data_IF_544845820696
#
_entry.id   IF_544845820696
#
_cell.length_a   1.000
_cell.length_b   1.000
_cell.length_c   1.000
_cell.angle_alpha   90.00
_cell.angle_beta   90.00
_cell.angle_gamma   90.00
#
_symmetry.space_group_name_H-M   'P 1'
#
loop_
_entity.id
_entity.type
_entity.pdbx_description
1 polymer ?
#
# COMPACT_ATOMS: atom_id res chain seq x y z
N UNK A 1 -13.63 19.63 -5.95
CA UNK A 1 -14.48 18.15 -5.70
C UNK A 1 -14.96 18.69 -4.61
N UNK A 2 -16.00 18.89 -4.02
CA UNK A 2 -16.52 19.47 -2.77
C UNK A 2 -15.76 17.92 -1.64
N UNK A 3 -16.37 18.39 -0.53
CA UNK A 3 -15.78 17.40 0.51
C UNK A 3 -16.91 16.65 0.65
N UNK A 4 -18.70 17.14 0.13
CA UNK A 4 -19.31 16.29 0.30
C UNK A 4 -19.30 14.87 -0.86
N UNK A 5 -18.37 15.09 -1.79
CA UNK A 5 -18.71 14.63 -3.14
C UNK A 5 -17.22 13.25 -2.03
N UNK A 6 -16.17 14.13 -1.67
CA UNK A 6 -15.05 13.36 -0.80
C UNK A 6 -15.67 11.81 0.18
N UNK A 7 -16.93 12.45 1.14
CA UNK A 7 -17.42 11.87 1.48
C UNK A 7 -18.09 10.47 1.02
N UNK A 8 -18.78 11.05 -0.21
CA UNK A 8 -19.19 9.27 -1.09
C UNK A 8 -18.26 9.01 -1.37
N UNK A 9 -16.91 9.08 -2.10
CA UNK A 9 -16.40 8.36 -2.37
C UNK A 9 -15.80 7.42 -1.17
N UNK A 10 -15.29 7.74 0.00
CA UNK A 10 -15.47 7.12 1.06
C UNK A 10 -16.64 6.27 1.63
N UNK A 11 -17.37 6.40 1.23
CA UNK A 11 -18.48 5.69 1.51
C UNK A 11 -18.80 4.45 0.63
N UNK A 12 -18.48 4.71 -0.45
CA UNK A 12 -18.64 3.77 -1.56
C UNK A 12 -17.29 2.59 -1.69
N UNK A 13 -16.07 3.23 -1.93
CA UNK A 13 -14.97 2.42 -1.70
C UNK A 13 -14.02 2.54 -0.39
N UNK A 14 -14.54 3.12 0.70
CA UNK A 14 -13.69 3.00 1.76
C UNK A 14 -12.67 4.00 1.80
N UNK A 15 -12.21 5.01 1.15
CA UNK A 15 -11.57 5.69 0.99
C UNK A 15 -11.66 6.91 -0.05
N UNK A 16 -10.59 7.70 0.24
CA UNK A 16 -10.48 8.73 -1.44
C UNK A 16 -9.00 8.97 -1.40
N UNK A 17 -9.13 9.07 -2.59
CA UNK A 17 -7.09 9.38 -2.87
C UNK A 17 -7.04 10.28 -3.90
N UNK A 18 -6.00 11.39 -3.40
CA UNK A 18 -6.32 12.51 -4.15
C UNK A 18 -5.48 13.37 -3.73
N UNK A 19 -5.35 14.76 -4.42
CA UNK A 19 -4.31 15.96 -3.70
C UNK A 19 -5.13 17.14 -2.67
N UNK A 20 -4.50 17.57 -2.20
CA UNK A 20 -5.02 19.10 -1.51
C UNK A 20 -5.67 20.00 -2.20
N UNK A 21 -5.42 20.06 -3.49
CA UNK A 21 -5.79 20.77 -4.27
C UNK A 21 -6.73 20.60 -5.10
N UNK A 22 -7.61 18.99 -5.25
CA UNK A 22 -8.80 18.64 -5.38
C UNK A 22 -10.23 18.53 -4.49
N UNK A 23 -9.85 19.55 -2.95
CA UNK A 23 -11.24 19.71 -2.84
C UNK A 23 -11.54 21.35 -2.76
N UNK A 24 -12.90 21.81 -3.15
CA UNK A 24 -12.47 23.36 -3.09
C UNK A 24 -12.10 23.87 -1.99
N UNK A 25 -12.97 23.59 -0.66
CA UNK A 25 -13.06 24.35 0.56
C UNK A 25 -11.58 24.10 1.00
N UNK A 26 -10.71 23.84 0.56
CA UNK A 26 -9.16 23.69 0.96
C UNK A 26 -7.96 24.27 -0.18
N UNK A 27 -8.94 25.48 -1.07
CA UNK A 27 -8.06 25.84 -1.93
C UNK A 27 -7.74 27.40 -1.95
N UNK A 28 -8.27 27.84 -0.26
CA UNK A 28 -8.54 29.25 0.20
C UNK A 28 -7.14 28.99 1.53
N UNK A 29 -7.02 27.63 1.79
CA UNK A 29 -6.41 27.36 2.82
C UNK A 29 -4.73 26.64 2.69
N UNK A 30 -3.92 27.72 3.30
CA UNK A 30 -2.22 27.59 3.46
C UNK A 30 -1.84 26.59 3.53
N UNK A 31 -1.79 25.42 3.74
CA UNK A 31 -1.48 24.57 3.98
C UNK A 31 -0.03 23.99 4.23
N UNK A 32 0.83 25.21 3.75
CA UNK A 32 2.18 25.17 4.26
C UNK A 32 2.57 25.95 5.32
N UNK A 33 1.38 26.49 5.96
CA UNK A 33 1.64 27.53 7.17
C UNK A 33 1.02 26.05 8.57
N UNK A 34 1.94 26.26 9.73
CA UNK A 34 1.03 25.70 11.11
C UNK A 34 -0.56 25.89 10.98
N UNK A 35 -0.57 27.15 11.05
CA UNK A 35 -2.73 27.41 11.03
C UNK A 35 -3.15 27.01 9.89
N UNK A 36 -2.83 26.60 8.33
CA UNK A 36 -3.40 26.25 7.42
C UNK A 36 -3.48 24.71 7.67
N UNK A 37 -2.40 24.12 8.50
CA UNK A 37 -3.20 22.49 8.59
C UNK A 37 -3.41 22.52 9.80
N UNK A 38 -3.89 23.28 10.44
CA UNK A 38 -4.47 23.11 11.91
C UNK A 38 -6.25 23.44 11.00
N UNK A 39 -6.64 24.44 10.47
CA UNK A 39 -7.73 24.62 9.68
C UNK A 39 -8.09 23.50 9.05
N UNK A 40 -7.27 22.83 8.35
CA UNK A 40 -7.32 21.58 7.47
C UNK A 40 -8.06 20.59 8.32
N UNK A 41 -7.24 20.23 9.40
CA UNK A 41 -7.26 19.49 10.57
C UNK A 41 -9.20 19.23 11.17
N UNK A 42 -9.45 20.29 11.54
CA UNK A 42 -10.42 20.80 11.95
C UNK A 42 -11.76 20.81 11.37
N UNK A 43 -11.76 21.16 9.55
CA UNK A 43 -12.42 20.69 8.44
C UNK A 43 -12.64 18.84 8.36
N UNK A 44 -11.70 18.18 8.56
CA UNK A 44 -11.23 17.06 8.45
C UNK A 44 -12.23 16.14 9.62
N UNK A 45 -11.87 16.53 10.97
CA UNK A 45 -12.56 16.50 12.30
C UNK A 45 -13.90 16.43 12.34
N UNK A 46 -14.42 17.66 11.61
CA UNK A 46 -16.00 18.28 11.72
C UNK A 46 -16.55 16.79 11.04
N UNK A 47 -15.89 16.42 9.76
CA UNK A 47 -16.66 15.02 9.22
C UNK A 47 -16.56 13.87 9.34
N UNK A 48 -15.85 13.72 10.39
CA UNK A 48 -15.19 12.81 11.18
C UNK A 48 -14.10 11.70 9.99
N UNK A 49 -13.48 12.38 9.12
CA UNK A 49 -12.43 12.13 8.20
C UNK A 49 -11.28 12.18 9.04
N UNK A 50 -10.51 11.18 8.92
CA UNK A 50 -8.76 11.50 9.31
C UNK A 50 -7.75 11.18 7.64
N UNK A 51 -6.80 11.31 7.51
CA UNK A 51 -5.77 11.24 6.72
C UNK A 51 -4.36 10.61 6.92
N UNK A 52 -3.86 10.13 6.23
CA UNK A 52 -2.40 9.89 5.58
C UNK A 52 -1.78 10.60 4.33
N UNK A 53 -1.09 11.10 4.44
CA UNK A 53 -0.10 10.84 5.54
C UNK A 53 -0.43 12.14 6.80
N UNK A 54 -0.19 11.66 8.14
CA UNK A 54 -0.90 12.66 9.43
C UNK A 54 -0.44 14.13 9.79
N UNK A 55 -1.66 14.56 10.25
CA UNK A 55 -1.39 15.79 10.59
C UNK A 55 -1.19 15.85 12.23
N UNK A 56 0.07 16.45 12.71
CA UNK A 56 0.47 16.09 13.97
C UNK A 56 0.72 17.54 14.25
N UNK A 57 0.00 18.19 14.85
CA UNK A 57 0.50 19.61 16.12
C UNK A 57 1.13 20.80 14.87
N UNK A 58 0.13 20.79 13.62
CA UNK A 58 0.37 21.52 13.15
C UNK A 58 1.67 21.13 11.40
N UNK A 59 2.08 19.94 12.03
CA UNK A 59 3.19 19.58 10.80
C UNK A 59 2.50 18.43 10.57
N UNK A 60 3.41 17.95 8.86
CA UNK A 60 2.78 16.55 8.17
C UNK A 60 4.00 15.73 9.15
N UNK A 61 3.46 13.88 10.09
CA UNK A 61 4.54 13.38 10.21
C UNK A 61 4.92 12.31 9.08
N UNK A 62 6.08 12.05 9.13
CA UNK A 62 6.57 11.10 8.04
C UNK A 62 7.04 11.36 6.73
N UNK A 63 7.07 12.60 6.60
CA UNK A 63 6.83 13.64 5.04
C UNK A 63 8.44 14.07 4.98
N UNK A 64 9.36 13.91 4.03
CA UNK A 64 10.81 14.36 4.02
C UNK A 64 10.74 15.88 3.00
N UNK A 65 9.40 15.49 1.85
CA UNK A 65 9.07 16.75 0.86
C UNK A 65 7.89 17.75 1.46
N UNK A 66 7.99 18.23 0.90
CA UNK A 66 6.16 19.21 0.49
C UNK A 66 5.00 18.70 0.67
N UNK A 67 4.38 18.61 1.64
CA UNK A 67 2.99 18.03 1.39
C UNK A 67 2.07 18.45 0.33
N UNK A 68 2.52 19.12 -0.73
CA UNK A 68 2.08 19.60 -1.83
C UNK A 68 2.19 18.35 -2.77
N UNK A 69 3.12 17.45 -3.08
CA UNK A 69 4.01 16.54 -3.36
C UNK A 69 3.30 15.39 -3.71
N UNK A 70 2.71 14.79 -2.75
CA UNK A 70 2.51 13.85 -1.97
C UNK A 70 0.77 13.56 -2.05
N UNK A 71 0.41 12.70 -2.51
CA UNK A 71 -1.30 12.44 -2.40
C UNK A 71 -1.70 12.02 -1.05
N UNK A 72 -2.68 12.61 -0.85
CA UNK A 72 -3.72 12.08 0.37
C UNK A 72 -4.70 11.08 0.30
N UNK A 73 -4.62 9.78 1.54
CA UNK A 73 -5.40 9.26 1.71
C UNK A 73 -6.24 9.57 2.82
N UNK A 74 -7.61 9.93 2.59
CA UNK A 74 -8.72 10.10 3.03
C UNK A 74 -9.70 9.20 3.59
N UNK A 75 -10.24 9.32 4.71
CA UNK A 75 -11.15 8.15 4.84
C UNK A 75 -11.68 8.27 6.26
N UNK A 76 -12.73 7.52 6.91
CA UNK A 76 -13.56 7.91 7.96
C UNK A 76 -12.58 7.42 9.38
N UNK A 77 -12.79 7.84 10.36
CA UNK A 77 -11.99 8.42 11.60
C UNK A 77 -12.10 6.68 12.34
N UNK A 78 -11.15 6.26 12.44
CA UNK A 78 -11.49 5.18 12.95
C UNK A 78 -10.62 4.35 14.48
N UNK A 79 -11.54 4.10 15.61
CA UNK A 79 -11.66 3.53 16.77
C UNK A 79 -9.99 3.10 17.42
N UNK A 80 -9.31 3.10 18.32
CA UNK A 80 -8.24 3.09 19.11
C UNK A 80 -8.03 1.55 18.57
N UNK A 81 -6.83 1.17 17.63
CA UNK A 81 -6.58 -0.24 16.75
C UNK A 81 -5.47 -0.22 18.01
N UNK A 82 -5.13 -1.28 18.23
CA UNK A 82 -3.95 -1.56 19.23
C UNK A 82 -2.70 -2.33 17.97
N UNK A 83 -2.34 -0.85 17.68
CA UNK A 83 -1.22 -1.00 17.01
C UNK A 83 0.05 -2.05 17.44
N UNK A 84 0.33 -2.43 18.79
CA UNK A 84 1.19 -3.39 19.35
C UNK A 84 0.75 -5.03 19.14
N UNK A 85 -0.57 -5.38 18.86
CA UNK A 85 -0.68 -6.60 18.90
C UNK A 85 0.15 -6.87 17.64
N UNK A 86 1.07 -8.45 17.79
CA UNK A 86 1.39 -9.24 16.66
C UNK A 86 0.68 -9.77 15.84
N UNK A 87 -0.81 -9.57 15.66
CA UNK A 87 -1.86 -9.77 14.40
C UNK A 87 -1.77 -8.47 13.72
N UNK A 88 -1.93 -7.35 14.49
CA UNK A 88 -1.81 -5.87 13.68
C UNK A 88 -0.23 -6.05 12.90
N UNK A 89 0.70 -5.89 14.18
CA UNK A 89 1.98 -5.74 13.01
C UNK A 89 2.13 -6.82 11.85
N UNK A 90 1.68 -8.16 11.83
CA UNK A 90 1.25 -9.62 10.76
C UNK A 90 0.82 -8.32 9.51
N UNK A 91 -0.56 -8.35 10.03
CA UNK A 91 -1.43 -7.71 8.77
C UNK A 91 -1.04 -6.13 8.17
N UNK A 92 -0.16 -5.48 8.70
CA UNK A 92 0.50 -4.33 8.53
C UNK A 92 1.28 -4.56 7.33
N UNK A 93 2.56 -5.73 7.91
CA UNK A 93 3.37 -6.58 6.70
C UNK A 93 2.71 -6.57 5.49
N UNK A 94 1.87 -7.73 5.74
CA UNK A 94 1.15 -7.89 4.66
C UNK A 94 0.70 -6.94 3.88
N UNK A 95 -0.02 -5.92 4.36
CA UNK A 95 -0.48 -4.63 3.15
C UNK A 95 0.28 -3.82 2.46
N UNK A 96 2.04 -3.86 3.13
CA UNK A 96 2.89 -3.39 2.78
C UNK A 96 3.46 -3.80 1.64
N UNK A 97 3.64 -5.41 1.77
CA UNK A 97 3.86 -6.43 0.95
C UNK A 97 3.65 -6.52 -0.14
N UNK A 98 2.10 -6.25 0.05
CA UNK A 98 0.87 -6.23 -1.24
C UNK A 98 1.16 -5.34 -1.91
N UNK A 99 0.74 -3.59 -1.54
CA UNK A 99 1.12 -2.99 -1.47
C UNK A 99 2.53 -2.41 -3.05
N UNK A 100 3.69 -2.90 -2.31
CA UNK A 100 4.90 -3.05 -2.84
C UNK A 100 5.03 -3.74 -4.48
N UNK A 101 4.15 -4.94 -4.04
CA UNK A 101 4.06 -6.01 -4.88
C UNK A 101 2.93 -5.44 -6.13
N UNK A 102 2.03 -4.58 -6.06
CA UNK A 102 1.26 -4.00 -7.27
C UNK A 102 1.91 -3.19 -8.07
N UNK A 103 2.77 -2.21 -7.10
CA UNK A 103 3.69 -1.09 -7.98
C UNK A 103 4.53 -1.78 -8.66
N UNK A 104 4.99 -2.79 -8.88
CA UNK A 104 6.24 -2.99 -9.32
C UNK A 104 6.31 -2.88 -11.14
N UNK A 105 5.21 -2.90 -11.82
CA UNK A 105 5.55 -2.26 -13.14
C UNK A 105 5.32 -1.09 -13.30
N UNK A 106 4.75 -0.36 -11.94
CA UNK A 106 4.47 1.01 -11.86
C UNK A 106 3.08 1.60 -12.33
N UNK A 107 2.15 0.64 -12.84
CA UNK A 107 0.52 0.84 -12.58
C UNK A 107 -0.18 -0.30 -11.88
N UNK A 108 -1.13 0.72 -11.20
CA UNK A 108 -1.46 -0.48 -9.87
C UNK A 108 -3.09 -0.36 -10.53
N UNK A 109 -3.36 -1.43 -10.79
CA UNK A 109 -5.32 -1.36 -11.39
C UNK A 109 -6.14 -1.93 -10.14
N UNK A 110 -7.08 -1.40 -10.80
CA UNK A 110 -8.16 -1.73 -9.73
C UNK A 110 -8.86 -3.02 -8.97
N UNK A 111 -8.54 -3.76 -10.36
CA UNK A 111 -8.31 -5.30 -9.82
C UNK A 111 -7.52 -5.78 -8.67
N UNK A 112 -5.99 -5.32 -8.78
CA UNK A 112 -5.25 -5.59 -7.31
C UNK A 112 -5.03 -5.26 -6.62
N UNK A 113 -6.02 -3.70 -6.11
CA UNK A 113 -6.56 -3.23 -5.23
C UNK A 113 -7.47 -3.99 -4.59
N UNK A 114 -8.33 -4.68 -5.43
CA UNK A 114 -9.26 -5.35 -4.85
C UNK A 114 -8.57 -6.58 -4.49
N UNK A 115 -8.09 -7.40 -4.84
CA UNK A 115 -7.18 -8.30 -4.58
C UNK A 115 -6.40 -8.04 -2.95
N UNK A 116 -5.75 -6.96 -3.29
CA UNK A 116 -4.84 -6.59 -1.66
C UNK A 116 -6.34 -6.28 -0.39
N UNK A 117 -7.32 -5.75 -0.71
CA UNK A 117 -8.55 -5.88 0.51
C UNK A 117 -8.75 -7.34 0.45
N UNK A 118 -9.05 -8.24 -0.22
CA UNK A 118 -9.50 -9.52 -0.59
C UNK A 118 -8.29 -10.39 0.56
N UNK A 119 -7.14 -9.95 0.44
CA UNK A 119 -6.15 -10.80 1.34
C UNK A 119 -6.08 -9.87 2.79
N UNK A 120 -6.00 -9.15 2.86
CA UNK A 120 -6.37 -8.47 4.75
C UNK A 120 -7.88 -8.88 4.78
N UNK A 121 -8.87 -8.55 4.44
CA UNK A 121 -9.73 -9.14 4.70
C UNK A 121 -9.95 -10.59 5.29
N UNK A 122 -9.65 -11.78 4.27
CA UNK A 122 -9.36 -13.22 4.68
C UNK A 122 -9.03 -13.34 6.42
N UNK A 123 -7.94 -12.51 6.65
CA UNK A 123 -7.24 -12.36 7.55
C UNK A 123 -8.15 -12.54 8.92
N UNK A 124 -8.45 -13.93 9.40
CA UNK A 124 -9.30 -13.86 10.43
C UNK A 124 -9.24 -14.00 11.94
N UNK A 125 -8.25 -13.55 12.07
CA UNK A 125 -7.22 -12.99 13.52
C UNK A 125 -7.55 -11.70 13.95
N UNK A 126 -8.15 -10.78 12.89
CA UNK A 126 -8.44 -9.33 12.85
C UNK A 126 -10.08 -9.21 12.70
N UNK A 127 -10.30 -8.30 14.07
CA UNK A 127 -11.68 -7.47 13.47
C UNK A 127 -11.85 -6.17 12.17
N UNK A 128 -12.70 -6.56 11.91
CA UNK A 128 -13.40 -5.86 11.02
C UNK A 128 -12.72 -4.18 10.73
N UNK A 129 -12.49 -3.58 11.52
CA UNK A 129 -11.90 -2.10 12.33
C UNK A 129 -10.52 -2.35 11.99
N UNK A 130 -9.82 -3.51 12.72
CA UNK A 130 -8.21 -3.72 11.96
C UNK A 130 -8.22 -4.02 10.86
N UNK A 131 -8.98 -4.65 10.16
CA UNK A 131 -9.03 -5.04 8.32
C UNK A 131 -8.88 -3.94 7.68
N UNK A 132 -10.12 -2.69 8.03
CA UNK A 132 -9.97 -1.47 7.42
C UNK A 132 -8.85 -0.65 7.86
N UNK A 133 -8.60 -0.82 9.22
CA UNK A 133 -7.10 0.44 9.52
C UNK A 133 -5.79 -0.53 8.34
N UNK A 134 -5.36 -1.70 8.43
CA UNK A 134 -4.75 -2.33 7.97
C UNK A 134 -5.01 -1.99 6.04
N UNK A 135 -6.13 -2.19 5.71
CA UNK A 135 -6.44 -1.53 4.25
C UNK A 135 -6.56 -0.68 3.43
N UNK A 136 -6.44 0.72 4.93
CA UNK A 136 -6.38 2.15 4.70
C UNK A 136 -4.59 2.34 4.79
N UNK A 137 -4.13 1.63 5.64
CA UNK A 137 -2.70 1.59 5.51
C UNK A 137 -1.75 0.76 4.30
N UNK A 138 -2.56 -0.29 3.25
CA UNK A 138 -1.82 -0.53 1.80
C UNK A 138 -2.11 0.72 0.91
N UNK A 139 -3.29 1.28 1.18
CA UNK A 139 -3.55 2.17 0.13
C UNK A 139 -2.49 3.35 0.01
N UNK A 140 -2.18 3.62 1.36
CA UNK A 140 -1.42 4.95 1.36
C UNK A 140 0.42 4.31 0.98
N UNK A 141 0.54 3.11 1.54
CA UNK A 141 1.79 2.34 1.09
C UNK A 141 1.51 2.47 -0.50
N UNK A 142 0.46 2.33 -1.45
CA UNK A 142 0.39 2.29 -2.62
C UNK A 142 1.51 4.13 -3.74
N UNK A 143 1.37 5.03 -2.54
CA UNK A 143 1.77 6.11 -2.33
C UNK A 143 3.18 6.32 -2.00
N UNK A 144 3.76 5.87 -1.84
CA UNK A 144 5.20 5.60 -1.11
C UNK A 144 5.67 4.81 -2.12
N UNK A 145 7.36 5.84 -2.44
CA UNK A 145 7.98 5.07 -3.01
C UNK A 145 8.86 3.43 -2.59
N UNK A 146 8.85 2.43 -2.61
CA UNK A 146 9.32 1.40 -1.86
C UNK A 146 9.88 0.45 -3.47
N UNK A 147 11.58 0.72 -2.89
CA UNK A 147 12.07 -0.45 -3.44
C UNK A 147 12.20 -1.64 -3.56
N UNK A 148 12.72 -2.27 -4.77
CA UNK A 148 13.10 -3.97 -4.52
C UNK A 148 13.42 -3.84 -3.40
N UNK A 149 15.07 -3.93 -3.56
CA UNK A 149 15.96 -4.30 -2.62
C UNK A 149 15.54 -4.20 -0.75
N UNK A 150 14.33 -2.92 -0.45
CA UNK A 150 14.02 -2.54 0.57
C UNK A 150 13.06 -3.88 0.59
N UNK A 151 12.11 -4.30 -0.02
CA UNK A 151 10.89 -5.05 -0.12
C UNK A 151 11.75 -6.81 0.52
N UNK A 152 12.54 -6.85 -0.32
CA UNK A 152 13.60 -8.09 -0.36
C UNK A 152 14.13 -8.31 1.25
N UNK A 153 14.93 -7.55 1.41
CA UNK A 153 15.29 -6.76 2.71
C UNK A 153 14.45 -7.46 4.11
N UNK A 154 13.30 -7.00 3.73
CA UNK A 154 12.16 -7.14 4.35
C UNK A 154 11.95 -8.77 5.17
N UNK A 155 11.65 -9.52 3.56
CA UNK A 155 11.49 -10.66 3.65
C UNK A 155 12.73 -11.52 4.35
N UNK A 156 13.53 -11.61 4.06
CA UNK A 156 14.99 -11.67 4.22
C UNK A 156 14.90 -12.11 5.47
N UNK A 157 14.22 -11.45 6.56
CA UNK A 157 13.68 -11.35 8.47
C UNK A 157 12.64 -12.20 8.66
N UNK A 158 11.90 -12.59 7.61
CA UNK A 158 10.75 -13.21 8.19
C UNK A 158 11.09 -14.55 8.38
N UNK A 159 10.62 -15.19 9.42
CA UNK A 159 10.52 -16.54 9.31
C UNK A 159 10.09 -17.20 7.75
N UNK A 160 10.31 -18.61 7.78
CA UNK A 160 10.11 -19.30 6.84
C UNK A 160 8.72 -19.47 6.46
N UNK A 161 8.10 -19.70 7.59
CA UNK A 161 6.37 -19.87 7.43
C UNK A 161 5.87 -18.29 6.81
N UNK A 162 6.18 -17.44 7.32
CA UNK A 162 5.79 -15.99 6.61
C UNK A 162 5.98 -15.66 5.30
N UNK A 163 7.50 -16.05 5.22
CA UNK A 163 8.11 -15.85 3.88
C UNK A 163 7.13 -16.59 2.58
N UNK A 164 6.58 -17.85 3.12
CA UNK A 164 5.59 -18.68 2.29
C UNK A 164 4.38 -18.01 1.93
N UNK A 165 3.88 -17.59 3.12
CA UNK A 165 2.48 -16.55 2.97
C UNK A 165 2.84 -15.38 2.36
N UNK A 166 3.78 -14.47 2.34
CA UNK A 166 4.22 -13.08 1.73
C UNK A 166 4.02 -14.09 -0.21
N UNK A 167 4.72 -14.87 -0.25
CA UNK A 167 4.80 -15.37 -1.37
C UNK A 167 3.91 -15.67 -2.07
N UNK A 168 2.46 -16.52 -1.38
CA UNK A 168 1.52 -17.16 -1.65
C UNK A 168 0.73 -15.64 -2.12
N UNK A 169 0.19 -14.27 -1.11
CA UNK A 169 -0.20 -13.00 -1.44
C UNK A 169 0.26 -12.15 -2.91
N UNK A 170 1.81 -12.68 -2.74
CA UNK A 170 2.50 -11.56 -4.31
C UNK A 170 1.97 -12.53 -5.48
N UNK A 171 1.79 -13.88 -5.35
CA UNK A 171 1.62 -14.34 -6.64
C UNK A 171 0.03 -13.99 -7.07
N UNK A 172 -0.61 -13.60 -6.29
CA UNK A 172 -2.16 -13.57 -6.39
C UNK A 172 -2.58 -12.34 -6.75
N UNK A 173 -1.45 -11.53 -5.98
CA UNK A 173 -1.61 -9.76 -6.72
C UNK A 173 -1.03 -9.47 -8.23
N UNK A 174 -0.07 -10.38 -8.34
CA UNK A 174 0.67 -10.89 -9.73
C UNK A 174 -0.23 -11.35 -10.81
N UNK A 175 -0.99 -11.96 -10.54
CA UNK A 175 -2.22 -12.52 -11.42
C UNK A 175 -3.76 -11.65 -11.49
N UNK A 176 -3.48 -10.73 -10.94
CA UNK A 176 -4.86 -10.04 -10.60
C UNK A 176 -5.53 -9.27 -11.73
N UNK A 177 -4.52 -8.43 -12.38
CA UNK A 177 -4.47 -7.51 -13.43
C UNK A 177 -4.36 -8.57 -15.11
N UNK A 178 -4.59 -10.00 -14.54
CA UNK A 178 -4.52 -10.81 -15.95
C UNK A 178 -3.47 -10.60 -16.50
N UNK A 179 -2.41 -10.07 -16.12
CA UNK A 179 -1.45 -9.98 -17.09
C UNK A 179 -0.04 -10.70 -16.30
N UNK A 180 0.87 -10.81 -16.91
CA UNK A 180 2.23 -11.45 -15.75
C UNK A 180 3.43 -10.68 -16.39
N UNK A 181 3.64 -9.51 -16.67
CA UNK A 181 4.98 -8.73 -16.87
C UNK A 181 6.18 -9.42 -16.00
N UNK A 182 7.52 -9.20 -16.90
CA UNK A 182 8.59 -9.44 -16.81
C UNK A 182 9.17 -9.17 -15.37
N UNK A 183 9.28 -8.05 -15.10
CA UNK A 183 9.36 -7.15 -13.88
C UNK A 183 8.61 -8.18 -12.69
N UNK A 184 7.33 -8.66 -12.63
CA UNK A 184 6.75 -9.32 -11.71
C UNK A 184 7.18 -10.65 -11.59
N UNK A 185 7.00 -11.29 -12.55
CA UNK A 185 8.06 -12.67 -12.84
C UNK A 185 9.47 -12.69 -12.09
N UNK A 186 10.02 -11.67 -12.73
CA UNK A 186 11.60 -11.32 -11.50
C UNK A 186 11.28 -11.37 -10.59
N UNK A 187 10.38 -10.49 -9.98
CA UNK A 187 10.37 -10.19 -8.19
C UNK A 187 10.00 -11.49 -7.52
N UNK A 188 8.90 -12.32 -8.43
CA UNK A 188 8.54 -13.28 -7.50
C UNK A 188 9.66 -14.57 -7.89
N UNK A 189 10.18 -14.67 -8.52
CA UNK A 189 11.27 -14.97 -8.76
C UNK A 189 12.54 -15.15 -7.71
N UNK A 190 13.03 -13.53 -7.34
CA UNK A 190 14.16 -13.31 -5.79
C UNK A 190 12.80 -14.07 -4.83
N UNK A 191 12.17 -13.73 -4.47
CA UNK A 191 11.10 -14.10 -3.66
C UNK A 191 11.33 -15.66 -4.00
N UNK A 192 10.94 -16.33 -4.59
CA UNK A 192 11.05 -18.49 -4.80
C UNK A 192 12.39 -18.60 -4.27
N UNK A 193 13.50 -17.64 -4.43
CA UNK A 193 15.37 -17.76 -4.13
C UNK A 193 15.19 -17.52 -2.15
N UNK A 194 14.65 -16.37 -1.89
CA UNK A 194 14.69 -16.13 -0.67
C UNK A 194 13.51 -17.30 0.45
N UNK A 195 12.78 -17.76 -0.26
CA UNK A 195 12.30 -18.84 0.13
C UNK A 195 12.39 -20.88 0.43
N UNK A 196 13.77 -20.68 -0.28
CA UNK A 196 14.98 -22.11 -1.13
C UNK A 196 13.99 -22.73 -1.68
N UNK A 197 12.85 -21.89 -2.74
CA UNK A 197 11.84 -22.73 -3.66
C UNK A 197 13.02 -22.37 -5.46
N UNK A 198 12.52 -23.92 -6.34
CA UNK A 198 13.16 -23.56 -6.92
C UNK A 198 12.40 -22.41 -8.49
N UNK A 199 13.38 -21.36 -8.66
CA UNK A 199 13.03 -20.39 -9.45
C UNK A 199 12.43 -21.14 -10.83
N UNK A 200 12.75 -21.91 -11.32
CA UNK A 200 12.40 -22.31 -13.13
C UNK A 200 11.14 -22.83 -12.82
N UNK A 201 10.39 -22.89 -11.59
CA UNK A 201 9.01 -23.50 -11.60
C UNK A 201 7.99 -22.23 -11.60
N UNK A 202 8.27 -21.30 -11.24
CA UNK A 202 7.81 -19.80 -10.92
C UNK A 202 6.84 -19.57 -12.31
N UNK A 203 7.32 -19.55 -13.23
CA UNK A 203 5.81 -19.40 -14.29
C UNK A 203 5.22 -20.36 -14.52
N UNK A 204 5.28 -22.26 -13.89
CA UNK A 204 4.25 -23.28 -13.77
C UNK A 204 3.68 -22.62 -13.19
N UNK A 205 3.57 -22.38 -11.69
CA UNK A 205 3.11 -22.32 -10.86
C UNK A 205 2.43 -20.95 -10.56
N UNK A 206 2.48 -19.97 -11.07
CA UNK A 206 1.65 -18.50 -11.48
C UNK A 206 0.39 -18.93 -12.65
N UNK A 207 0.54 -19.51 -13.89
CA UNK A 207 -0.31 -20.25 -14.46
C UNK A 207 -1.08 -21.31 -13.94
N UNK A 208 -0.78 -21.99 -13.07
CA UNK A 208 -1.50 -23.43 -11.99
C UNK A 208 -2.61 -22.53 -10.95
N UNK A 209 -1.90 -21.17 -10.67
CA UNK A 209 -2.83 -20.40 -9.71
C UNK A 209 -3.73 -19.84 -10.79
N UNK A 210 -3.37 -18.95 -11.56
CA UNK A 210 -4.24 -18.22 -12.56
C UNK A 210 -5.35 -19.26 -12.60
N UNK A 211 -5.22 -20.48 -12.92
CA UNK A 211 -6.17 -21.01 -13.87
C UNK A 211 -7.19 -22.11 -12.31
N UNK A 212 -6.98 -22.54 -11.00
CA UNK A 212 -7.47 -22.46 -10.29
C UNK A 212 -8.67 -21.45 -9.48
N UNK A 213 -7.89 -20.01 -9.70
CA UNK A 213 -8.45 -18.97 -9.55
C UNK A 213 -9.74 -18.38 -10.41
N UNK A 214 -9.73 -18.92 -11.45
CA UNK A 214 -10.74 -18.77 -12.69
C UNK A 214 -9.92 -17.47 -13.26
N UNK A 215 -8.80 -16.96 -13.37
CA UNK A 215 -8.31 -16.19 -14.39
C UNK A 215 -7.57 -16.37 -15.52
N UNK A 216 -8.65 -16.25 -16.58
CA UNK A 216 -7.57 -16.29 -17.50
C UNK A 216 -6.72 -15.15 -18.19
N UNK A 217 -5.18 -15.52 -18.55
CA UNK A 217 -4.53 -15.17 -18.29
C UNK A 217 -4.16 -14.37 -19.94
N UNK A 218 -4.15 -13.13 -20.34
CA UNK A 218 -3.96 -12.54 -21.57
C UNK A 218 -2.35 -12.47 -21.92
N UNK A 219 -1.75 -12.58 -23.17
CA UNK A 219 -0.52 -12.39 -23.60
C UNK A 219 -0.37 -10.56 -24.06
N UNK A 220 0.08 -9.91 -23.12
CA UNK A 220 0.05 -8.26 -22.97
C UNK A 220 1.41 -8.51 -24.31
N UNK A 221 1.18 -7.59 -25.14
CA UNK A 221 2.86 -7.61 -26.30
C UNK A 221 3.24 -6.94 -25.44
N UNK A 222 4.37 -7.09 -24.84
CA UNK A 222 5.56 -6.26 -24.03
C UNK A 222 5.60 -4.68 -24.87
N UNK A 223 4.60 -3.47 -24.21
CA UNK A 223 5.14 -2.31 -24.09
C UNK A 223 6.30 -1.79 -23.18
N UNK A 224 6.89 -1.59 -24.10
CA UNK A 224 8.39 -1.05 -23.61
C UNK A 224 8.99 -0.33 -21.91
N UNK A 225 9.51 -1.40 -21.09
CA UNK A 225 9.61 -1.42 -19.76
C UNK A 225 10.85 0.20 -19.73
N UNK A 226 10.07 0.98 -19.39
CA UNK A 226 10.63 2.14 -18.75
C UNK A 226 11.84 1.21 -17.32
N UNK A 227 13.26 1.30 -17.78
CA UNK A 227 14.28 1.16 -17.19
C UNK A 227 14.31 2.36 -15.22
N UNK A 228 14.07 1.63 -14.41
CA UNK A 228 14.20 2.20 -13.13
C UNK A 228 15.48 2.46 -12.83
N UNK A 229 16.51 3.62 -12.60
CA UNK A 229 17.61 4.01 -12.53
C UNK A 229 17.08 4.47 -11.06
N UNK A 230 18.48 3.84 -10.55
CA UNK A 230 18.82 3.56 -8.62
C UNK A 230 19.36 4.77 -8.35
N UNK A 231 18.71 5.57 -7.06
CA UNK A 231 19.70 5.92 -6.20
C UNK A 231 19.98 5.08 -4.93
N UNK A 232 21.15 5.73 -4.12
CA UNK A 232 21.21 4.09 -2.91
C UNK A 232 21.03 5.46 -1.79
N UNK A 233 20.12 5.25 -0.72
CA UNK A 233 20.22 5.81 1.13
C UNK A 233 20.08 5.38 1.93
N UNK A 234 20.76 5.12 2.75
CA UNK A 234 20.82 4.47 4.22
C UNK A 234 19.91 4.12 4.93
N UNK A 235 18.34 3.76 4.93
CA UNK A 235 17.50 3.64 4.90
C UNK A 235 17.45 2.53 6.01
N UNK A 236 18.05 2.14 6.70
CA UNK A 236 17.62 0.95 8.17
C UNK A 236 17.88 1.19 9.21
N UNK A 237 18.72 2.40 9.91
CA UNK A 237 18.24 2.90 11.00
C UNK A 237 16.98 3.74 10.70
N UNK A 238 16.28 4.37 9.92
CA UNK A 238 15.14 4.83 10.06
C UNK A 238 13.91 4.36 10.02
N UNK A 239 14.09 2.85 9.82
CA UNK A 239 13.02 1.89 9.47
C UNK A 239 12.71 1.56 11.03
N UNK A 240 13.13 1.59 12.26
CA UNK A 240 12.92 1.75 13.95
C UNK A 240 12.10 3.06 14.30
N UNK A 241 12.66 4.00 13.73
CA UNK A 241 12.30 5.26 14.76
C UNK A 241 11.05 5.38 13.49
N UNK A 242 10.79 5.26 12.30
CA UNK A 242 9.41 5.62 11.02
C UNK A 242 8.26 4.63 11.77
N UNK A 243 8.52 3.34 12.68
CA UNK A 243 7.40 2.76 13.14
C UNK A 243 6.46 3.43 14.66
N UNK A 244 7.42 4.32 15.49
CA UNK A 244 7.25 5.12 16.50
C UNK A 244 6.90 6.20 16.04
N UNK A 245 7.29 7.03 15.58
CA UNK A 245 6.90 8.45 15.64
C UNK A 245 5.98 9.12 14.84
N UNK A 246 4.72 8.92 16.15
CA UNK A 246 2.97 9.34 15.86
C UNK A 246 2.22 8.57 15.85
#
# INVERSE_FOLDING_TARGET
MFISDVLLDIEDKGYFLGSWFDIEELKNIDVRTESGLLSFKEILDSNSIDCYPKIVNGSVANVEHSIFDIDIVLYKTIANVNKNSKDIKYGLLVAKFSAAIAKVDGLVDFSEIAVIRQNIYSLSMLSETEKYYIFIRAIYYLQLKTTKDVLLGHLEKLSDNSKRQVLSIAMSIVIADMSIVKSERLLVADMYRLCDMPTNSVSRDLKKLAKSSGVQLQARKADRCQEFNFEPDDTLNEFIEELENF
#
